data_IF_660790423341
#
_entry.id   IF_660790423341
#
_cell.length_a   1.000
_cell.length_b   1.000
_cell.length_c   1.000
_cell.angle_alpha   90.00
_cell.angle_beta   90.00
_cell.angle_gamma   90.00
#
_symmetry.space_group_name_H-M   'P 1'
#
loop_
_entity.id
_entity.type
_entity.pdbx_description
1 polymer ?
#
# COMPACT_ATOMS: atom_id res chain seq x y z
N UNK A 1 -7.19 3.33 2.24
CA UNK A 1 -5.94 4.17 3.27
C UNK A 1 -4.96 3.33 3.68
N UNK A 2 -3.81 3.30 4.16
CA UNK A 2 -3.23 2.49 5.14
C UNK A 2 -2.41 3.83 6.12
N UNK A 3 -1.97 3.31 7.33
CA UNK A 3 -1.84 4.18 8.31
C UNK A 3 -0.34 3.92 8.33
N UNK A 4 0.56 5.03 7.96
CA UNK A 4 2.24 4.62 8.61
C UNK A 4 2.20 5.32 9.80
N UNK A 5 3.88 5.68 10.33
CA UNK A 5 4.60 6.09 11.66
C UNK A 5 4.23 7.69 11.80
N UNK A 6 3.84 8.41 10.61
CA UNK A 6 3.84 9.44 10.58
C UNK A 6 2.55 10.20 9.98
N UNK A 7 1.55 9.16 9.12
CA UNK A 7 0.60 10.00 8.39
C UNK A 7 -0.14 8.27 8.01
N UNK A 8 -1.06 8.94 6.39
CA UNK A 8 -1.59 8.03 5.97
C UNK A 8 -1.33 7.82 4.45
N UNK A 9 -1.14 6.71 3.43
CA UNK A 9 -1.42 6.92 2.02
C UNK A 9 -1.65 5.84 1.57
N UNK A 10 -1.92 6.16 0.34
CA UNK A 10 -3.09 4.43 -0.49
C UNK A 10 -2.18 4.22 -1.37
N UNK A 11 -2.36 2.67 -1.88
CA UNK A 11 -1.86 2.15 -3.04
C UNK A 11 -2.89 1.02 -2.99
N UNK A 12 -3.16 1.14 -4.68
CA UNK A 12 -3.83 0.65 -5.78
C UNK A 12 -3.61 -0.78 -6.31
N UNK A 13 -3.90 -1.94 -5.91
CA UNK A 13 -3.68 -3.07 -6.17
C UNK A 13 -5.10 -3.91 -7.22
N UNK A 14 -4.87 -3.21 -8.63
CA UNK A 14 -5.84 -3.43 -9.29
C UNK A 14 -5.91 -4.72 -10.05
N UNK A 15 -4.26 -5.74 -9.95
CA UNK A 15 -4.48 -6.73 -10.19
C UNK A 15 -3.21 -7.46 -9.91
N UNK A 16 -3.31 -8.93 -10.01
CA UNK A 16 -2.05 -9.95 -9.32
C UNK A 16 -0.84 -9.07 -9.40
N UNK A 17 -0.37 -8.69 -10.54
CA UNK A 17 1.13 -8.02 -10.67
C UNK A 17 1.75 -7.37 -9.35
N UNK A 18 0.46 -6.15 -9.52
CA UNK A 18 0.41 -4.71 -8.71
C UNK A 18 0.20 -5.19 -7.31
N UNK A 19 -0.30 -6.63 -6.89
CA UNK A 19 -0.16 -6.78 -5.31
C UNK A 19 1.13 -7.65 -4.76
N UNK A 20 1.13 -8.31 -5.91
CA UNK A 20 3.06 -9.36 -5.96
C UNK A 20 3.89 -8.49 -5.34
N UNK A 21 3.76 -6.69 -6.69
CA UNK A 21 4.75 -5.86 -6.37
C UNK A 21 4.74 -4.95 -4.75
N UNK A 22 3.37 -4.77 -4.61
CA UNK A 22 2.94 -4.62 -3.01
C UNK A 22 3.83 -5.40 -1.95
N UNK A 23 3.44 -6.46 -1.89
CA UNK A 23 4.13 -7.40 -1.28
C UNK A 23 5.81 -7.68 -1.09
N UNK A 24 5.80 -7.74 -2.30
CA UNK A 24 7.34 -7.52 -2.00
C UNK A 24 8.07 -6.64 -1.83
N UNK A 25 7.49 -5.55 -1.90
CA UNK A 25 7.91 -4.05 -1.42
C UNK A 25 7.66 -3.97 0.21
N UNK A 26 6.62 -4.53 0.77
CA UNK A 26 6.36 -4.67 1.94
C UNK A 26 7.27 -5.81 2.98
N UNK A 27 7.92 -6.41 2.20
CA UNK A 27 8.79 -7.58 2.63
C UNK A 27 8.05 -8.92 2.97
N UNK A 28 6.83 -9.16 2.66
CA UNK A 28 5.67 -9.90 2.91
C UNK A 28 5.32 -11.02 1.22
N UNK A 29 6.22 -11.54 0.83
CA UNK A 29 6.38 -12.40 -0.30
C UNK A 29 5.40 -13.95 0.16
N UNK A 30 5.25 -13.96 1.49
CA UNK A 30 4.16 -14.70 1.74
C UNK A 30 2.61 -14.57 1.59
N UNK A 31 2.73 -13.44 1.42
CA UNK A 31 1.16 -12.73 1.33
C UNK A 31 0.52 -13.77 -0.51
N UNK A 32 1.54 -13.69 -0.81
CA UNK A 32 1.69 -13.66 -2.30
C UNK A 32 0.90 -15.03 -2.75
N UNK A 33 1.66 -16.15 -2.14
CA UNK A 33 1.60 -17.34 -1.94
C UNK A 33 0.36 -17.83 -1.03
N UNK A 34 0.36 -17.17 -0.79
CA UNK A 34 -1.23 -17.53 0.58
C UNK A 34 -2.60 -17.73 -0.44
N UNK A 35 -2.98 -18.75 -0.26
CA UNK A 35 -4.26 -19.47 -1.15
C UNK A 35 -5.09 -18.27 -0.88
N UNK A 36 -5.35 -17.67 -0.15
CA UNK A 36 -6.00 -16.82 1.05
C UNK A 36 -6.21 -15.05 -0.14
N UNK A 37 -5.27 -14.86 -0.83
CA UNK A 37 -4.90 -13.74 -1.53
C UNK A 37 -4.63 -14.35 -2.52
N UNK A 38 -4.31 -15.39 -3.63
CA UNK A 38 -3.84 -15.82 -4.62
C UNK A 38 -4.90 -14.98 -5.91
N UNK A 39 -5.75 -14.74 -5.30
CA UNK A 39 -6.86 -14.53 -6.52
C UNK A 39 -7.54 -12.98 -6.23
N UNK A 40 -7.79 -12.52 -6.90
CA UNK A 40 -8.35 -10.94 -6.63
C UNK A 40 -10.11 -10.98 -5.99
N UNK A 41 -10.30 -12.67 -6.44
CA UNK A 41 -11.77 -12.58 -5.72
C UNK A 41 -11.27 -13.01 -4.06
N UNK A 42 -10.25 -13.74 -4.06
CA UNK A 42 -10.28 -14.10 -2.49
C UNK A 42 -9.74 -13.07 -1.95
N UNK A 43 -8.85 -11.75 -2.70
CA UNK A 43 -8.25 -10.61 -1.66
C UNK A 43 -9.64 -9.66 -1.69
N UNK A 44 -10.79 -10.03 -2.48
CA UNK A 44 -11.86 -8.85 -1.96
C UNK A 44 -12.49 -9.58 -0.61
N UNK A 45 -12.62 -11.10 -0.75
CA UNK A 45 -13.45 -11.78 0.24
C UNK A 45 -12.35 -11.08 1.37
N UNK A 46 -11.33 -11.28 1.60
CA UNK A 46 -10.53 -11.54 2.75
C UNK A 46 -10.08 -10.45 2.86
N UNK A 47 -10.42 -9.12 1.98
CA UNK A 47 -9.92 -7.63 2.22
C UNK A 47 -9.66 -6.52 3.58
N UNK A 48 -10.43 -7.64 4.63
CA UNK A 48 -10.40 -6.88 6.15
C UNK A 48 -9.11 -7.58 6.70
N UNK A 49 -8.91 -9.01 6.50
CA UNK A 49 -7.86 -9.22 7.02
C UNK A 49 -6.21 -8.93 6.85
N UNK A 50 -6.95 -8.98 5.10
CA UNK A 50 -5.48 -8.19 4.56
C UNK A 50 -4.84 -7.28 4.56
N UNK A 51 -6.24 -5.93 4.85
CA UNK A 51 -6.22 -4.43 5.02
C UNK A 51 -5.05 -4.41 6.40
N UNK A 52 -5.71 -5.32 7.68
CA UNK A 52 -5.11 -5.19 8.79
C UNK A 52 -3.81 -5.38 8.76
N UNK A 53 -3.12 -6.97 8.28
CA UNK A 53 -1.79 -7.13 8.37
C UNK A 53 -0.83 -5.96 7.47
N UNK A 54 -1.61 -5.35 6.06
CA UNK A 54 -0.81 -4.30 4.93
C UNK A 54 -0.72 -3.29 6.54
N UNK A 55 -1.82 -2.70 7.34
CA UNK A 55 -1.40 -1.38 7.77
C UNK A 55 -1.12 -1.81 8.93
N UNK A 56 -0.51 -2.85 9.53
CA UNK A 56 0.45 -3.16 10.82
C UNK A 56 1.84 -3.13 9.96
N UNK A 57 2.01 -3.67 8.99
CA UNK A 57 3.39 -3.48 8.32
C UNK A 57 3.33 -1.95 8.03
N UNK A 58 2.75 -1.15 7.15
CA UNK A 58 2.63 0.14 6.72
C UNK A 58 3.15 1.24 7.93
N UNK A 59 2.64 0.73 9.12
CA UNK A 59 2.52 1.18 10.60
C UNK A 59 4.28 1.33 11.17
N UNK A 60 5.17 0.71 10.69
CA UNK A 60 6.43 0.28 10.89
C UNK A 60 7.47 1.33 10.72
N UNK A 61 7.12 2.03 9.40
CA UNK A 61 7.68 2.65 8.55
C UNK A 61 7.09 3.90 8.59
N UNK A 62 7.88 5.26 8.02
CA UNK A 62 7.22 6.23 7.36
C UNK A 62 6.94 6.41 5.96
N UNK A 63 5.82 7.07 5.58
CA UNK A 63 5.63 7.26 4.57
C UNK A 63 6.26 7.55 3.34
N UNK A 64 7.15 8.40 3.96
CA UNK A 64 8.41 9.03 2.13
C UNK A 64 9.22 7.95 2.53
N UNK A 65 9.09 7.01 2.80
CA UNK A 65 10.56 5.68 2.67
C UNK A 65 9.26 4.61 1.71
N UNK A 66 8.12 4.80 2.38
CA UNK A 66 7.08 3.59 1.65
C UNK A 66 6.87 4.35 0.37
N UNK A 67 6.66 5.95 0.12
CA UNK A 67 6.94 6.24 -1.28
C UNK A 67 8.10 5.91 -2.01
N UNK A 68 9.15 6.15 -1.39
CA UNK A 68 10.37 5.93 -2.28
C UNK A 68 10.62 4.58 -2.91
N UNK A 69 9.70 3.83 -1.61
CA UNK A 69 9.64 2.19 -2.42
C UNK A 69 8.78 1.80 -3.50
N UNK A 70 8.01 2.31 -3.28
CA UNK A 70 7.18 2.50 -4.62
C UNK A 70 7.42 3.05 -5.72
N UNK A 71 8.24 4.06 -5.70
CA UNK A 71 9.02 4.38 -6.64
C UNK A 71 9.59 3.53 -7.98
N UNK A 72 9.09 3.93 -8.83
CA UNK A 72 9.55 3.41 -10.30
C UNK A 72 8.59 1.40 -10.45
N UNK A 73 7.80 1.20 -9.43
CA UNK A 73 7.19 0.65 -9.01
C UNK A 73 5.89 -0.16 -10.12
N UNK A 74 5.63 0.69 -10.51
CA UNK A 74 4.38 0.88 -11.73
C UNK A 74 3.18 0.94 -10.62
N UNK A 75 3.31 0.86 -9.79
CA UNK A 75 1.47 0.44 -8.74
C UNK A 75 0.97 2.20 -8.56
N UNK A 76 -0.34 2.32 -8.95
CA UNK A 76 -0.57 3.38 -8.36
C UNK A 76 -0.63 3.69 -7.07
N UNK A 77 0.25 4.62 -6.48
CA UNK A 77 -0.06 5.37 -4.69
C UNK A 77 0.08 6.74 -5.12
N UNK A 78 -0.32 6.93 -3.70
CA UNK A 78 -0.34 8.40 -3.25
C UNK A 78 -0.16 8.86 -1.88
N UNK A 79 0.26 9.53 -0.97
CA UNK A 79 -0.02 9.79 0.21
C UNK A 79 -1.35 10.87 0.26
N UNK A 80 -2.07 10.00 1.42
CA UNK A 80 -3.25 10.82 1.97
C UNK A 80 -2.80 12.00 2.82
N UNK A 81 -2.66 12.93 1.92
CA UNK A 81 -2.40 14.47 2.61
C UNK A 81 -3.88 14.47 3.11
N UNK A 82 -4.24 14.98 4.52
CA UNK A 82 -5.45 15.49 5.36
C UNK A 82 -4.81 17.09 4.80
N UNK A 83 -5.85 17.62 3.71
CA UNK A 83 -6.50 18.78 3.28
C UNK A 83 -5.97 19.57 4.16
N UNK A 84 -4.39 19.53 4.01
CA UNK A 84 -3.37 20.95 4.84
C UNK A 84 -2.45 21.53 3.99
N UNK A 85 -2.48 20.64 2.53
CA UNK A 85 -0.68 20.71 1.55
C UNK A 85 -1.35 21.33 0.45
N UNK A 86 -2.79 22.26 -0.18
CA UNK A 86 -3.26 22.74 -1.30
C UNK A 86 -2.47 24.29 -1.71
N UNK A 87 -1.50 24.67 -0.41
CA UNK A 87 -1.10 26.20 -0.96
C UNK A 87 0.00 26.00 -0.94
N UNK A 88 0.87 25.52 -1.88
CA UNK A 88 2.27 25.95 -2.52
C UNK A 88 3.18 25.36 -3.58
N UNK A 89 2.41 26.19 -5.00
CA UNK A 89 2.75 25.86 -6.15
C UNK A 89 2.71 27.31 -6.60
N UNK A 90 3.99 28.14 -6.48
CA UNK A 90 4.39 29.59 -7.01
C UNK A 90 4.25 29.11 -8.70
N UNK A 91 3.04 30.20 -8.72
CA UNK A 91 3.20 30.31 -10.83
C UNK A 91 4.24 31.38 -10.61
#
# INVERSE_FOLDING_TARGET
AFKTKDGYFVVGAGNDQQFATVCKILNLPELIDDSKYKTNHLRVENRKELIKILSARFEEEMTTKWLYFFEGSGVPYGPINNMKGVFTEPQ
#
